data_IF_797865207423
#
_entry.id   IF_797865207423
#
_cell.length_a   1.000
_cell.length_b   1.000
_cell.length_c   1.000
_cell.angle_alpha   90.00
_cell.angle_beta   90.00
_cell.angle_gamma   90.00
#
_symmetry.space_group_name_H-M   'P 1'
#
loop_
_entity.id
_entity.type
_entity.pdbx_description
1 polymer ?
#
# COMPACT_ATOMS: atom_id res chain seq x y z
N UNK A 1 -3.91 -5.55 -2.84
CA UNK A 1 -3.08 -6.11 -1.61
C UNK A 1 -3.31 -5.63 -0.05
N UNK A 2 -4.34 -4.25 0.32
CA UNK A 2 -5.22 -3.95 1.14
C UNK A 2 -5.51 -4.86 2.41
N UNK A 3 -6.75 -5.47 1.41
CA UNK A 3 -7.30 -7.06 2.28
C UNK A 3 -6.40 -7.93 2.55
N UNK A 4 -5.23 -8.23 2.02
CA UNK A 4 -4.98 -9.58 2.48
C UNK A 4 -3.52 -9.01 3.46
N UNK A 5 -3.49 -7.69 3.70
CA UNK A 5 -2.42 -6.47 4.19
C UNK A 5 -2.88 -7.12 5.47
N UNK A 6 -4.23 -6.69 5.87
CA UNK A 6 -5.45 -6.78 6.84
C UNK A 6 -5.24 -8.51 7.65
N UNK A 7 -5.34 -9.63 6.27
CA UNK A 7 -4.83 -11.11 7.11
C UNK A 7 -3.74 -11.34 7.47
N UNK A 8 -2.91 -10.97 6.78
CA UNK A 8 -1.51 -10.60 7.44
C UNK A 8 -0.90 -9.85 8.63
N UNK A 9 -1.82 -8.91 8.89
CA UNK A 9 -1.53 -8.07 9.68
C UNK A 9 -2.43 -8.67 11.32
N UNK A 10 -3.32 -9.41 11.27
CA UNK A 10 -4.16 -10.13 11.78
C UNK A 10 -5.19 -9.34 12.88
N UNK A 11 -5.40 -8.15 11.89
CA UNK A 11 -6.39 -6.81 11.46
C UNK A 11 -7.87 -7.66 11.97
N UNK A 12 -8.63 -6.83 12.87
CA UNK A 12 -9.74 -7.40 13.27
C UNK A 12 -10.85 -6.69 11.91
N UNK A 13 -11.88 -7.95 11.51
CA UNK A 13 -12.96 -7.21 10.62
C UNK A 13 -13.86 -6.15 11.36
N UNK A 14 -14.17 -5.08 10.59
CA UNK A 14 -15.31 -4.18 11.04
C UNK A 14 -16.52 -5.15 11.23
N UNK A 15 -16.93 -5.20 12.31
CA UNK A 15 -18.46 -5.78 11.94
C UNK A 15 -19.53 -5.01 12.01
N UNK A 16 -20.46 -5.15 10.71
CA UNK A 16 -21.50 -4.35 10.28
C UNK A 16 -22.76 -4.86 11.40
N UNK A 17 -23.10 -4.16 12.33
CA UNK A 17 -24.04 -4.31 12.86
C UNK A 17 -25.24 -3.24 13.07
N UNK A 18 -25.89 -4.49 12.45
CA UNK A 18 -27.67 -3.35 11.65
C UNK A 18 -28.47 -3.28 13.04
N UNK A 19 -28.61 -2.27 13.17
CA UNK A 19 -29.48 -1.86 14.66
C UNK A 19 -31.34 -2.85 13.68
N UNK A 20 -31.56 -3.23 14.58
CA UNK A 20 -33.20 -3.13 14.70
C UNK A 20 -34.35 -2.84 14.51
N UNK A 21 -33.56 -1.26 13.81
CA UNK A 21 -34.37 -0.23 13.03
C UNK A 21 -33.84 -0.42 11.48
N UNK A 22 -32.78 -1.03 11.48
CA UNK A 22 -32.25 -1.35 9.81
C UNK A 22 -31.35 -0.26 9.84
N UNK A 23 -30.81 0.67 10.91
CA UNK A 23 -29.54 1.47 10.76
C UNK A 23 -28.45 0.40 10.92
N UNK A 24 -27.47 0.44 9.68
CA UNK A 24 -26.02 -0.08 9.73
C UNK A 24 -25.54 0.76 10.81
N UNK A 25 -24.83 0.55 11.48
CA UNK A 25 -23.58 1.19 12.07
C UNK A 25 -22.41 0.66 12.06
N UNK A 26 -21.28 1.48 11.11
CA UNK A 26 -19.95 0.56 10.98
C UNK A 26 -19.85 0.98 12.42
N UNK A 27 -19.17 -0.60 13.11
CA UNK A 27 -18.78 -0.65 14.65
C UNK A 27 -17.35 -0.34 14.03
N UNK A 28 -17.04 0.90 14.58
CA UNK A 28 -15.58 1.17 15.17
C UNK A 28 -14.54 1.09 14.04
N UNK A 29 -14.99 2.49 12.57
CA UNK A 29 -13.42 2.84 11.88
C UNK A 29 -12.00 2.44 12.59
N UNK A 30 -11.82 1.72 12.70
CA UNK A 30 -10.00 1.62 13.49
C UNK A 30 -8.98 2.13 12.36
N UNK A 31 -9.01 3.57 12.58
CA UNK A 31 -7.83 4.19 11.40
C UNK A 31 -6.36 3.66 11.59
N UNK A 32 -5.83 3.17 12.72
CA UNK A 32 -4.87 2.42 12.65
C UNK A 32 -4.29 1.55 11.74
N UNK A 33 -5.64 0.59 11.76
CA UNK A 33 -5.70 -0.77 11.11
C UNK A 33 -5.99 -0.35 9.73
N UNK A 34 -6.18 0.68 9.56
CA UNK A 34 -6.02 0.91 8.09
C UNK A 34 -5.06 1.59 7.19
N UNK A 35 -4.74 2.50 8.34
CA UNK A 35 -2.99 3.22 7.69
C UNK A 35 -1.69 1.76 7.67
N UNK A 36 -2.02 0.98 8.57
CA UNK A 36 -1.06 -0.17 8.47
C UNK A 36 -1.42 -1.05 7.43
N UNK A 37 -2.45 -1.23 7.00
CA UNK A 37 -2.66 -2.10 5.73
C UNK A 37 -2.29 -1.61 4.57
N UNK A 38 -2.94 -0.03 4.55
CA UNK A 38 -2.11 0.48 3.10
C UNK A 38 -1.09 0.88 2.83
N UNK A 39 -0.10 0.60 4.67
CA UNK A 39 1.18 0.78 4.34
C UNK A 39 1.87 -0.47 3.82
N UNK A 40 1.71 -1.72 4.58
CA UNK A 40 1.71 -3.04 4.04
C UNK A 40 1.66 -3.58 2.63
N UNK A 41 0.26 -3.17 2.25
CA UNK A 41 -0.08 -2.96 1.06
C UNK A 41 1.10 -2.38 -0.20
N UNK A 42 1.09 -1.51 -0.07
CA UNK A 42 2.35 -0.70 -0.82
C UNK A 42 3.51 -1.10 -0.77
N UNK A 43 4.18 -2.22 0.20
CA UNK A 43 5.19 -2.76 0.41
C UNK A 43 5.36 -4.11 -0.31
N UNK A 44 3.89 -4.77 -0.09
CA UNK A 44 3.98 -5.82 -0.93
C UNK A 44 3.58 -5.75 -2.53
N UNK A 45 3.15 -4.60 -2.71
CA UNK A 45 2.99 -4.59 -4.56
C UNK A 45 4.55 -3.71 -4.74
N UNK A 46 5.52 -2.76 -3.67
CA UNK A 46 6.62 -2.52 -4.04
C UNK A 46 7.81 -2.74 -3.34
N UNK A 47 8.23 -4.02 -2.62
CA UNK A 47 9.33 -4.04 -2.13
C UNK A 47 10.21 -3.00 -2.04
N UNK A 48 10.70 -2.48 -1.07
CA UNK A 48 12.17 -1.76 -1.48
C UNK A 48 13.68 -1.97 -2.66
N UNK A 49 14.05 -3.16 -2.51
CA UNK A 49 14.41 -4.12 -3.45
C UNK A 49 14.28 -4.18 -5.19
N UNK A 50 12.84 -3.85 -5.08
CA UNK A 50 12.35 -3.76 -6.50
C UNK A 50 12.56 -2.25 -6.73
N UNK A 51 12.35 -1.41 -5.99
CA UNK A 51 12.77 0.05 -6.36
C UNK A 51 14.19 0.73 -6.29
N UNK A 52 14.94 -0.21 -5.52
CA UNK A 52 16.17 -0.28 -6.04
C UNK A 52 16.98 -0.97 -7.11
N UNK A 53 16.62 -2.11 -7.60
CA UNK A 53 16.84 -2.50 -9.03
C UNK A 53 16.02 -1.46 -10.41
N UNK A 54 15.05 -0.82 -10.02
CA UNK A 54 14.14 0.53 -11.02
C UNK A 54 15.26 1.43 -10.76
N UNK A 55 16.14 1.79 -9.89
CA UNK A 55 16.54 2.56 -10.27
C UNK A 55 18.28 2.82 -10.65
N UNK A 56 18.57 1.18 -9.85
CA UNK A 56 20.12 0.70 -10.74
C UNK A 56 20.00 0.73 -12.12
N UNK A 57 19.10 -0.14 -12.71
CA UNK A 57 18.86 -0.03 -14.16
C UNK A 57 18.21 1.17 -15.00
N UNK A 58 18.04 2.20 -14.22
CA UNK A 58 17.38 3.47 -14.79
C UNK A 58 16.47 3.20 -15.80
N UNK A 59 15.39 2.27 -15.14
CA UNK A 59 14.27 2.15 -16.36
C UNK A 59 13.32 3.21 -16.45
N UNK A 60 12.13 3.10 -17.13
CA UNK A 60 11.73 4.04 -17.40
C UNK A 60 10.70 3.63 -16.62
N UNK A 61 10.19 5.04 -15.44
CA UNK A 61 9.05 5.08 -14.29
C UNK A 61 7.76 4.13 -14.97
N UNK A 62 7.17 4.75 -15.86
CA UNK A 62 6.15 4.67 -17.10
C UNK A 62 6.09 2.83 -17.19
N UNK A 63 7.09 2.43 -17.93
CA UNK A 63 7.19 1.04 -18.15
C UNK A 63 7.62 0.10 -16.92
N UNK A 64 8.22 0.21 -16.16
CA UNK A 64 8.04 -0.14 -14.48
C UNK A 64 6.52 0.03 -13.53
N UNK A 65 6.13 0.98 -13.54
CA UNK A 65 4.70 0.83 -12.86
C UNK A 65 4.08 0.00 -13.69
N UNK A 66 3.95 -0.39 -15.00
CA UNK A 66 3.30 -1.47 -15.74
C UNK A 66 3.48 -2.46 -15.60
N UNK A 67 5.10 -3.06 -15.35
CA UNK A 67 5.04 -3.82 -15.35
C UNK A 67 5.10 -4.67 -13.76
N UNK A 68 4.87 -3.99 -12.58
CA UNK A 68 4.44 -3.76 -11.55
C UNK A 68 3.16 -3.63 -11.31
N UNK A 69 2.23 -3.58 -12.39
CA UNK A 69 1.22 -3.52 -12.44
C UNK A 69 0.38 -2.40 -11.48
N UNK A 70 1.25 -1.43 -11.16
CA UNK A 70 0.65 -0.15 -10.21
C UNK A 70 0.17 1.29 -11.12
N UNK A 71 0.09 2.07 -10.04
CA UNK A 71 -0.34 3.32 -10.39
C UNK A 71 0.55 3.97 -10.53
N UNK A 72 1.23 5.12 -11.23
CA UNK A 72 2.25 5.79 -11.10
C UNK A 72 2.76 6.32 -10.22
N UNK A 73 1.20 7.03 -9.19
CA UNK A 73 1.17 7.82 -8.41
C UNK A 73 2.15 6.75 -7.02
N UNK A 74 1.12 5.45 -7.09
CA UNK A 74 1.35 4.62 -5.64
C UNK A 74 3.29 4.29 -5.99
N UNK A 75 3.99 4.07 -7.58
CA UNK A 75 5.34 4.05 -7.78
C UNK A 75 6.12 5.17 -6.89
N UNK A 76 5.71 6.59 -7.37
CA UNK A 76 6.20 7.66 -6.67
C UNK A 76 5.86 8.08 -5.16
N UNK A 77 5.20 7.47 -4.86
CA UNK A 77 4.99 7.48 -3.18
C UNK A 77 5.93 6.74 -2.37
N UNK A 78 6.11 5.16 -3.37
CA UNK A 78 7.06 4.07 -2.82
C UNK A 78 8.67 4.69 -3.00
N UNK A 79 8.55 5.09 -3.71
CA UNK A 79 10.02 5.79 -3.81
C UNK A 79 10.54 6.99 -3.08
N UNK A 80 9.63 7.77 -2.59
CA UNK A 80 9.59 8.53 -1.64
C UNK A 80 9.67 8.50 -0.38
N UNK A 81 9.12 7.40 -0.03
CA UNK A 81 8.70 7.21 1.44
C UNK A 81 10.28 6.15 1.62
N UNK A 82 10.44 5.17 0.80
CA UNK A 82 11.79 4.92 1.74
C UNK A 82 13.30 5.27 1.09
N UNK A 83 12.75 6.66 0.43
CA UNK A 83 14.32 7.27 0.17
C UNK A 83 14.38 6.86 -0.89
N UNK A 84 14.76 6.41 -1.26
CA UNK A 84 14.90 5.26 -2.92
C UNK A 84 15.85 6.01 -3.85
N UNK A 85 14.67 6.93 -4.21
CA UNK A 85 14.66 8.17 -4.89
C UNK A 85 16.25 9.19 -4.91
N UNK A 86 16.17 9.71 -3.26
CA UNK A 86 17.29 10.52 -2.91
C UNK A 86 18.77 9.42 -3.10
N UNK A 87 19.23 8.22 -2.75
CA UNK A 87 20.30 7.45 -2.74
C UNK A 87 20.96 7.40 -4.32
N UNK A 88 19.71 7.61 -5.59
CA UNK A 88 20.28 7.60 -6.66
C UNK A 88 19.95 8.25 -7.78
N UNK A 89 19.68 9.71 -7.31
CA UNK A 89 19.98 11.10 -7.65
C UNK A 89 21.66 12.18 -7.18
N UNK A 90 22.76 11.44 -7.90
CA UNK A 90 23.67 12.15 -7.97
C UNK A 90 23.90 12.42 -9.32
#
# INVERSE_FOLDING_TARGET
MHELSHLILDHQSQEMNASSEGVLMLSAYEKDQEDEADWLSGCLLLPREALVSIMKQRLDLTIAASDFRVSMSMLKYRMSMTGVARQYTY
#
